data_IF_838215193960
#
_entry.id   IF_838215193960
#
_cell.length_a   1.000
_cell.length_b   1.000
_cell.length_c   1.000
_cell.angle_alpha   90.00
_cell.angle_beta   90.00
_cell.angle_gamma   90.00
#
_symmetry.space_group_name_H-M   'P 1'
#
loop_
_entity.id
_entity.type
_entity.pdbx_description
1 polymer ?
#
# COMPACT_ATOMS: atom_id res chain seq x y z
N UNK A 1 -5.50 -4.02 -11.40
CA UNK A 1 -5.67 -3.76 -9.93
C UNK A 1 -4.54 -3.06 -9.45
N UNK A 2 -4.67 -1.83 -9.32
CA UNK A 2 -2.99 -1.36 -8.56
C UNK A 2 -3.42 -2.10 -6.58
N UNK A 3 -1.79 -2.05 -6.81
CA UNK A 3 -1.34 -2.89 -5.95
C UNK A 3 -1.12 -1.19 -4.78
N UNK A 4 -1.18 -1.60 -3.27
CA UNK A 4 -0.68 -0.53 -2.64
C UNK A 4 0.28 -1.59 -1.38
N UNK A 5 1.27 -0.85 -1.38
CA UNK A 5 2.45 -1.54 -0.42
C UNK A 5 1.89 -0.11 0.55
N UNK A 6 1.69 -1.94 2.16
CA UNK A 6 1.88 -1.04 3.25
C UNK A 6 2.54 -1.54 4.24
N UNK A 7 2.96 -0.71 5.51
CA UNK A 7 3.55 -0.94 6.23
C UNK A 7 3.69 -0.93 7.69
N UNK A 8 3.68 -1.74 8.57
CA UNK A 8 3.09 -1.79 10.19
C UNK A 8 4.14 -1.14 10.83
N UNK A 9 3.63 0.08 11.57
CA UNK A 9 5.04 0.62 12.29
C UNK A 9 5.12 0.08 13.82
N UNK A 10 4.10 -0.96 13.81
CA UNK A 10 4.27 -1.91 15.46
C UNK A 10 4.90 -2.83 14.82
N UNK A 11 4.82 -3.75 14.08
CA UNK A 11 5.58 -4.71 13.85
C UNK A 11 6.41 -4.79 12.84
N UNK A 12 6.55 -4.02 11.81
CA UNK A 12 7.36 -3.54 11.05
C UNK A 12 7.15 -4.24 9.54
N UNK A 13 6.64 -4.95 9.52
CA UNK A 13 5.80 -6.43 8.57
C UNK A 13 5.34 -5.28 7.47
N UNK A 14 5.55 -5.19 6.63
CA UNK A 14 5.14 -5.49 4.80
C UNK A 14 4.48 -5.66 4.55
N UNK A 15 3.19 -5.25 4.14
CA UNK A 15 2.17 -6.25 2.89
C UNK A 15 1.53 -5.60 2.30
N UNK A 16 0.87 -5.99 1.02
CA UNK A 16 0.63 -5.77 -0.32
C UNK A 16 -1.52 -5.44 0.09
N UNK A 17 -1.90 -4.54 -0.37
CA UNK A 17 -3.29 -4.42 -0.48
C UNK A 17 -3.85 -4.34 -1.92
N UNK A 18 -4.78 -4.83 -2.35
CA UNK A 18 -5.20 -4.66 -3.15
C UNK A 18 -6.63 -3.59 -3.30
N UNK A 19 -6.33 -2.44 -3.33
CA UNK A 19 -7.84 -1.53 -3.65
C UNK A 19 -8.41 -1.04 -5.08
N UNK A 20 -9.63 -1.12 -4.70
CA UNK A 20 -10.26 -0.73 -5.51
C UNK A 20 -10.28 0.90 -5.58
N UNK A 21 -10.66 1.97 -7.16
CA UNK A 21 -11.15 3.41 -6.67
C UNK A 21 -12.02 3.70 -5.40
N UNK A 22 -12.74 2.82 -5.58
CA UNK A 22 -14.36 3.17 -4.88
C UNK A 22 -13.83 2.58 -3.10
N UNK A 23 -12.93 1.88 -2.96
CA UNK A 23 -12.12 1.19 -1.37
C UNK A 23 -11.30 2.48 -1.07
N UNK A 24 -10.69 3.04 -1.79
CA UNK A 24 -9.59 4.10 -1.68
C UNK A 24 -10.70 5.51 -1.35
N UNK A 25 -11.64 5.57 -2.19
CA UNK A 25 -12.51 6.85 -1.51
C UNK A 25 -13.54 6.86 -0.87
N UNK A 26 -13.59 5.44 -0.20
CA UNK A 26 -14.12 5.73 1.12
C UNK A 26 -13.58 5.18 2.46
N UNK A 27 -11.94 5.79 2.17
CA UNK A 27 -11.26 5.34 3.16
C UNK A 27 -11.22 4.36 3.99
N UNK A 28 -10.55 3.06 3.89
CA UNK A 28 -10.89 1.90 4.46
C UNK A 28 -10.26 2.20 5.70
N UNK A 29 -11.08 1.05 7.05
CA UNK A 29 -9.70 1.13 8.44
C UNK A 29 -8.69 0.11 7.94
N UNK A 30 -7.40 0.29 7.39
CA UNK A 30 -6.27 -1.02 6.89
C UNK A 30 -6.01 -1.40 8.40
N UNK A 31 -5.97 -2.23 8.59
CA UNK A 31 -5.41 -3.08 9.83
C UNK A 31 -4.34 -4.02 9.29
N UNK A 32 -3.41 -4.02 10.51
CA UNK A 32 -2.22 -5.01 9.89
C UNK A 32 -2.69 -6.58 10.75
N UNK A 33 -2.27 -7.45 9.22
CA UNK A 33 -2.84 -8.56 9.55
C UNK A 33 -2.04 -9.61 10.16
N UNK A 34 -1.04 -8.91 11.01
CA UNK A 34 -0.13 -9.54 11.80
C UNK A 34 -0.27 -9.38 13.51
N UNK A 35 -0.49 -7.84 13.71
CA UNK A 35 -0.20 -7.46 15.25
C UNK A 35 -2.04 -6.90 15.06
N UNK A 36 -3.00 -6.73 14.44
CA UNK A 36 -4.05 -6.14 14.36
C UNK A 36 -4.07 -4.49 14.81
N UNK A 37 -3.08 -3.72 14.69
CA UNK A 37 -2.58 -2.39 14.86
C UNK A 37 -3.38 -1.59 13.27
N UNK A 38 -3.51 -0.51 13.75
CA UNK A 38 -4.11 0.67 13.45
C UNK A 38 -3.05 1.36 12.50
N UNK A 39 -1.70 1.03 13.27
CA UNK A 39 -0.57 2.28 12.75
C UNK A 39 -0.08 1.35 11.84
N UNK A 40 -0.11 1.79 10.38
CA UNK A 40 0.10 1.52 9.31
C UNK A 40 0.25 2.58 8.18
N UNK A 41 1.62 2.42 7.43
CA UNK A 41 1.83 3.41 6.71
C UNK A 41 2.09 2.84 5.32
N UNK A 42 1.18 3.61 4.30
CA UNK A 42 1.35 3.40 3.25
C UNK A 42 2.71 3.34 2.32
N UNK A 43 3.54 2.71 2.34
CA UNK A 43 5.01 2.59 1.18
C UNK A 43 4.42 2.65 -0.30
N UNK A 44 4.49 3.93 -0.38
CA UNK A 44 4.35 3.98 -1.98
C UNK A 44 5.99 3.67 -2.74
N UNK A 45 6.32 2.59 -3.55
CA UNK A 45 6.87 2.29 -4.29
C UNK A 45 6.86 3.00 -5.17
N UNK A 46 7.46 4.33 -5.29
CA UNK A 46 7.33 5.10 -6.32
C UNK A 46 7.70 4.47 -7.68
N UNK A 47 6.44 3.98 -8.34
CA UNK A 47 6.49 3.34 -9.55
C UNK A 47 7.16 4.54 -10.53
N UNK A 48 8.51 4.35 -10.53
CA UNK A 48 9.12 5.15 -11.80
C UNK A 48 8.71 4.74 -12.68
N UNK A 49 7.99 4.68 -13.23
CA UNK A 49 7.84 4.32 -15.14
C UNK A 49 8.85 5.32 -15.60
N UNK A 50 9.97 4.25 -15.56
CA UNK A 50 10.90 3.86 -16.66
C UNK A 50 10.51 3.77 -18.05
N UNK A 51 10.06 4.70 -18.19
CA UNK A 51 10.25 5.30 -19.93
C UNK A 51 11.57 5.09 -20.32
N UNK A 52 12.10 4.04 -20.61
CA UNK A 52 13.01 3.37 -21.52
C UNK A 52 12.21 4.66 -23.19
N UNK A 53 12.67 5.88 -22.91
CA UNK A 53 12.18 5.85 -24.51
C UNK A 53 13.51 5.75 -25.51
N UNK A 54 12.88 4.37 -25.86
CA UNK A 54 13.89 3.84 -26.45
C UNK A 54 13.47 4.54 -27.92
N UNK A 55 14.75 4.79 -28.50
CA UNK A 55 14.97 6.16 -29.64
C UNK A 55 14.71 7.48 -29.50
#
# INVERSE_FOLDING_TARGET
MPSFEYVCKDCGKEFLIFLSVKEYEAKPKIVCPHCDSYHVERKFSAFSAKTSRKS
#
